data_IF_437292444525
#
_entry.id   IF_437292444525
#
_cell.length_a   1.000
_cell.length_b   1.000
_cell.length_c   1.000
_cell.angle_alpha   90.00
_cell.angle_beta   90.00
_cell.angle_gamma   90.00
#
_symmetry.space_group_name_H-M   'P 1'
#
loop_
_entity.id
_entity.type
_entity.pdbx_description
1 polymer ?
#
# COMPACT_ATOMS: atom_id res chain seq x y z
N UNK A 1 -1.23 7.92 7.32
CA UNK A 1 -2.23 7.34 6.30
C UNK A 1 -3.39 6.31 6.18
N UNK A 2 -2.90 5.51 7.21
CA UNK A 2 -4.14 4.99 7.84
C UNK A 2 -4.01 5.27 8.97
N UNK A 3 -5.62 5.63 9.44
CA UNK A 3 -6.38 5.64 10.40
C UNK A 3 -7.07 5.19 11.30
N UNK A 4 -7.87 4.57 10.52
CA UNK A 4 -9.30 3.65 10.83
C UNK A 4 -9.54 2.45 10.04
N UNK A 5 -8.66 1.57 10.12
CA UNK A 5 -8.45 -0.02 9.52
C UNK A 5 -9.28 -0.97 9.74
N UNK A 6 -9.86 -1.20 8.92
CA UNK A 6 -11.03 -2.29 9.46
C UNK A 6 -11.56 -3.39 8.20
N UNK A 7 -12.12 -4.49 8.74
CA UNK A 7 -12.02 -5.75 7.98
C UNK A 7 -13.01 -5.30 6.84
N UNK A 8 -13.23 -5.49 5.42
CA UNK A 8 -14.37 -4.90 4.44
C UNK A 8 -15.47 -6.40 4.92
N UNK A 9 -16.78 -5.82 5.31
CA UNK A 9 -17.59 -6.98 5.45
C UNK A 9 -18.79 -6.44 4.65
N UNK A 10 -20.04 -7.59 4.12
CA UNK A 10 -21.17 -7.41 3.41
C UNK A 10 -22.04 -6.40 3.96
N UNK A 11 -22.17 -7.14 5.46
CA UNK A 11 -23.10 -6.25 6.46
C UNK A 11 -22.73 -5.05 7.18
N UNK A 12 -21.43 -4.56 6.97
CA UNK A 12 -20.79 -3.14 7.63
C UNK A 12 -20.56 -2.45 6.24
N UNK A 13 -20.46 -2.62 5.20
CA UNK A 13 -19.71 -1.83 4.13
C UNK A 13 -20.73 -2.38 2.78
N UNK A 14 -22.10 -2.85 3.00
CA UNK A 14 -23.30 -2.71 1.85
C UNK A 14 -23.26 -1.54 1.51
N UNK A 15 -23.67 -0.17 1.66
CA UNK A 15 -23.42 1.02 1.02
C UNK A 15 -22.33 2.19 0.77
N UNK A 16 -21.38 1.57 0.94
CA UNK A 16 -19.89 2.07 1.17
C UNK A 16 -19.56 1.81 -0.47
N UNK A 17 -18.46 3.44 -1.00
CA UNK A 17 -18.80 3.88 -1.91
C UNK A 17 -17.17 3.88 -1.63
N UNK A 18 -16.35 4.19 -3.19
CA UNK A 18 -15.08 4.28 -3.14
C UNK A 18 -14.83 5.40 -4.45
N UNK A 19 -15.00 7.21 -4.23
CA UNK A 19 -14.56 7.59 -4.71
C UNK A 19 -13.26 7.82 -5.89
N UNK A 20 -13.15 7.98 -6.80
CA UNK A 20 -12.00 8.10 -7.90
C UNK A 20 -10.75 8.80 -6.48
N UNK A 21 -9.79 8.23 -6.86
CA UNK A 21 -8.50 9.32 -5.90
C UNK A 21 -8.29 10.50 -6.73
N UNK A 22 -8.45 11.69 -6.23
CA UNK A 22 -8.23 13.29 -6.74
C UNK A 22 -6.87 13.57 -5.86
N UNK A 23 -6.70 12.98 -4.51
CA UNK A 23 -5.49 13.73 -4.15
C UNK A 23 -4.59 12.84 -3.21
N UNK A 24 -3.50 13.18 -3.14
CA UNK A 24 -2.27 12.63 -2.29
C UNK A 24 -2.09 13.46 -0.82
N UNK A 25 -2.75 14.04 -0.45
CA UNK A 25 -2.93 14.57 1.02
C UNK A 25 -3.04 13.92 2.27
N UNK A 26 -3.40 12.35 1.95
CA UNK A 26 -3.18 11.41 3.09
C UNK A 26 -1.57 10.33 3.51
N UNK A 27 -0.65 10.74 2.51
CA UNK A 27 0.34 10.66 2.04
C UNK A 27 1.94 11.94 2.78
N UNK A 28 1.18 13.00 2.76
CA UNK A 28 1.98 14.41 2.77
C UNK A 28 2.89 13.92 4.26
N UNK A 29 2.54 12.98 5.49
CA UNK A 29 3.20 13.31 6.39
C UNK A 29 4.18 12.02 6.27
N UNK A 30 4.32 11.47 5.11
CA UNK A 30 5.09 9.59 5.07
C UNK A 30 6.72 10.43 4.35
N UNK A 31 7.56 9.67 4.95
CA UNK A 31 9.08 9.96 4.71
C UNK A 31 9.52 9.08 4.38
N UNK A 32 9.28 8.06 4.39
CA UNK A 32 9.26 6.50 4.06
C UNK A 32 8.74 5.64 3.06
N UNK A 33 8.89 5.08 2.28
CA UNK A 33 7.65 4.19 1.58
C UNK A 33 8.67 2.38 1.40
N UNK A 34 8.18 1.81 1.38
CA UNK A 34 8.31 -0.04 1.44
C UNK A 34 8.11 0.65 -0.48
N UNK A 35 9.12 -0.32 -0.81
CA UNK A 35 9.05 -0.63 -2.04
C UNK A 35 9.36 -1.96 -2.55
N UNK A 36 9.02 -2.51 -3.83
CA UNK A 36 9.09 -4.46 -3.83
C UNK A 36 10.74 -4.36 -5.21
N UNK A 37 11.15 -5.17 -5.34
CA UNK A 37 12.00 -5.27 -6.74
C UNK A 37 11.57 -5.06 -7.77
N UNK A 38 10.26 -5.35 -7.95
CA UNK A 38 9.98 -4.69 -9.43
C UNK A 38 9.95 -3.91 -9.47
N UNK A 39 9.68 -2.84 -8.63
CA UNK A 39 9.63 -1.16 -8.68
C UNK A 39 11.01 -0.66 -8.92
N UNK A 40 12.61 -0.95 -8.77
CA UNK A 40 13.72 -0.60 -8.23
C UNK A 40 13.96 0.12 -9.63
N UNK A 41 13.65 -0.31 -11.07
CA UNK A 41 13.74 0.35 -12.02
C UNK A 41 13.52 1.74 -11.89
N UNK A 42 11.83 1.66 -12.00
CA UNK A 42 11.11 2.87 -11.73
C UNK A 42 11.40 4.18 -10.59
N UNK A 43 11.69 3.25 -9.47
CA UNK A 43 11.87 4.11 -8.08
C UNK A 43 13.04 4.67 -8.33
N UNK A 44 14.43 4.23 -8.73
CA UNK A 44 15.63 4.69 -8.62
C UNK A 44 15.93 5.69 -9.46
N UNK A 45 15.29 5.44 -10.28
CA UNK A 45 15.34 7.15 -11.26
C UNK A 45 14.65 8.49 -10.48
N UNK A 46 14.05 8.26 -9.91
CA UNK A 46 13.36 9.52 -8.83
C UNK A 46 13.84 9.55 -7.38
N UNK A 47 14.03 8.21 -6.65
CA UNK A 47 13.98 8.46 -4.88
C UNK A 47 15.01 7.17 -4.87
N UNK A 48 16.04 8.18 -3.96
CA UNK A 48 17.18 7.61 -3.05
C UNK A 48 16.48 6.15 -2.44
N UNK A 49 16.92 4.87 -2.90
CA UNK A 49 16.49 3.58 -2.08
C UNK A 49 17.54 3.23 -1.53
N UNK A 50 16.74 2.69 -0.03
CA UNK A 50 17.72 2.12 1.25
C UNK A 50 17.02 0.75 1.59
N UNK A 51 17.79 0.03 2.33
CA UNK A 51 17.16 -0.86 2.57
C UNK A 51 17.09 -0.56 4.33
N UNK A 52 16.13 -1.07 4.77
CA UNK A 52 16.39 -0.65 6.17
C UNK A 52 16.11 -2.40 6.70
N UNK A 53 17.02 -2.76 7.85
CA UNK A 53 17.08 -3.24 8.51
C UNK A 53 16.15 -3.75 9.83
N UNK A 54 15.42 -4.74 9.84
CA UNK A 54 14.81 -5.16 10.94
C UNK A 54 15.51 -6.05 11.73
N UNK A 55 16.39 -5.11 12.89
CA UNK A 55 16.91 -6.18 14.17
C UNK A 55 16.62 -7.09 14.41
N UNK A 56 15.24 -7.41 14.90
CA UNK A 56 14.43 -8.14 15.31
C UNK A 56 14.01 -9.88 14.34
N UNK A 57 14.03 -9.71 13.28
CA UNK A 57 13.70 -10.67 11.82
C UNK A 57 15.51 -10.79 11.26
N UNK A 58 16.60 -10.30 11.47
CA UNK A 58 17.35 -9.94 10.28
C UNK A 58 16.96 -9.82 9.08
N UNK A 59 16.34 -9.38 8.35
CA UNK A 59 15.51 -8.75 7.50
C UNK A 59 15.72 -7.53 7.55
N UNK A 60 16.11 -7.52 5.90
CA UNK A 60 16.19 -6.11 4.97
C UNK A 60 15.04 -6.04 4.28
N UNK A 61 14.78 -4.90 4.18
CA UNK A 61 13.12 -4.11 3.48
C UNK A 61 13.87 -3.01 2.46
N UNK A 62 13.64 -3.53 1.42
CA UNK A 62 14.19 -1.83 0.08
C UNK A 62 12.71 -0.49 0.57
N UNK A 63 13.42 0.63 0.72
CA UNK A 63 12.15 1.70 1.06
C UNK A 63 13.08 2.64 0.52
N UNK A 64 12.07 3.75 0.15
CA UNK A 64 12.66 4.65 -0.52
C UNK A 64 12.69 5.95 0.38
N UNK A 65 12.94 6.52 0.08
CA UNK A 65 12.87 8.11 1.13
C UNK A 65 11.81 9.50 0.01
N UNK A 66 11.45 9.72 0.87
CA UNK A 66 10.03 10.95 0.13
C UNK A 66 10.55 11.90 0.92
N UNK A 67 11.24 11.80 2.08
CA UNK A 67 11.53 12.93 2.93
C UNK A 67 12.62 13.04 3.29
N UNK A 68 13.39 14.32 3.83
CA UNK A 68 14.53 14.50 4.81
C UNK A 68 13.98 14.30 6.15
N UNK A 69 12.75 14.74 6.52
CA UNK A 69 12.44 14.40 7.86
C UNK A 69 11.47 13.72 8.25
N UNK A 70 11.12 13.30 9.57
CA UNK A 70 9.69 12.51 9.82
C UNK A 70 8.68 13.83 9.54
N UNK A 71 7.77 12.90 8.79
CA UNK A 71 6.51 13.11 8.83
C UNK A 71 6.53 14.34 8.15
N UNK A 72 7.39 14.56 6.73
CA UNK A 72 7.29 15.65 5.43
C UNK A 72 7.22 14.04 4.39
N UNK A 73 6.60 14.44 3.57
CA UNK A 73 6.75 14.20 1.96
C UNK A 73 7.31 15.38 1.02
N UNK A 74 8.02 15.43 0.37
CA UNK A 74 8.75 16.11 -0.88
C UNK A 74 8.11 16.06 -1.97
N UNK A 75 7.41 15.31 -2.31
CA UNK A 75 6.86 14.57 -3.10
C UNK A 75 4.91 14.77 -3.80
N UNK A 76 4.40 14.85 -2.26
CA UNK A 76 3.12 15.74 -2.50
C UNK A 76 3.54 17.91 -2.22
N UNK A 77 2.56 17.88 -3.36
CA UNK A 77 2.61 19.32 -3.30
C UNK A 77 0.93 19.47 -4.26
N UNK A 78 0.50 20.58 -3.31
CA UNK A 78 -1.19 20.26 -3.70
C UNK A 78 -2.15 19.24 -3.89
N UNK A 79 -2.15 18.48 -3.06
CA UNK A 79 -2.79 17.47 -3.08
C UNK A 79 -1.68 16.37 -4.40
N UNK A 80 -1.05 16.65 -5.26
CA UNK A 80 -0.88 15.78 -6.38
C UNK A 80 0.53 15.36 -6.26
N UNK A 81 0.98 14.13 -6.49
CA UNK A 81 2.16 13.67 -6.87
C UNK A 81 3.25 14.01 -7.85
N UNK A 82 4.15 14.80 -7.47
CA UNK A 82 5.15 15.45 -8.04
C UNK A 82 6.15 14.80 -8.36
N UNK A 83 6.04 13.02 -9.29
CA UNK A 83 7.20 12.59 -9.56
C UNK A 83 6.40 11.68 -10.51
N UNK A 84 6.97 11.02 -11.35
CA UNK A 84 6.47 10.11 -12.92
C UNK A 84 6.39 8.93 -11.83
N UNK A 85 6.36 8.02 -10.71
CA UNK A 85 6.71 7.13 -10.65
C UNK A 85 6.09 7.02 -9.12
N UNK A 86 5.11 6.39 -8.57
CA UNK A 86 4.34 6.21 -7.39
C UNK A 86 4.73 5.17 -6.38
N UNK A 87 5.13 4.87 -5.58
CA UNK A 87 5.22 3.51 -4.98
C UNK A 87 4.30 2.76 -4.58
N UNK A 88 3.88 1.70 -5.12
CA UNK A 88 2.74 0.63 -5.05
C UNK A 88 1.97 0.90 -3.88
N UNK A 89 2.68 0.77 -2.23
CA UNK A 89 2.43 0.52 -1.26
C UNK A 89 1.69 2.41 -1.01
N UNK A 90 1.82 3.49 -1.78
CA UNK A 90 0.57 4.75 -1.72
C UNK A 90 -0.29 4.68 -2.51
N UNK A 91 0.05 3.68 -3.57
CA UNK A 91 -1.32 3.62 -4.66
C UNK A 91 -2.24 2.94 -4.09
N UNK A 92 -2.16 1.91 -3.39
CA UNK A 92 -2.89 0.72 -2.45
C UNK A 92 -4.07 1.51 -2.22
N UNK A 93 -3.57 2.63 -1.21
CA UNK A 93 -4.66 3.46 -0.10
C UNK A 93 -6.10 3.56 -1.07
N UNK A 94 -7.07 3.65 -0.49
CA UNK A 94 -7.34 3.22 1.11
C UNK A 94 -7.45 1.32 1.59
N UNK A 95 -6.78 0.53 0.80
CA UNK A 95 -7.01 -0.80 0.54
C UNK A 95 -5.87 -1.42 1.56
N UNK A 96 -6.23 -2.02 2.72
CA UNK A 96 -5.02 -3.07 2.90
C UNK A 96 -5.23 -4.33 3.26
N UNK A 97 -3.73 -5.37 3.24
CA UNK A 97 -4.38 -6.56 3.32
C UNK A 97 -4.25 -6.84 4.56
N UNK A 98 -4.37 -7.68 5.53
CA UNK A 98 -4.05 -8.39 6.92
C UNK A 98 -4.02 -9.53 7.17
N UNK A 99 -3.33 -10.12 7.38
CA UNK A 99 -3.22 -11.65 8.03
C UNK A 99 -4.13 -12.20 9.25
N UNK A 100 -5.12 -13.00 8.38
CA UNK A 100 -5.61 -13.55 9.37
C UNK A 100 -5.13 -14.14 10.13
N UNK A 101 -5.58 -15.19 11.81
CA UNK A 101 -4.45 -16.18 12.29
C UNK A 101 -4.17 -17.33 11.91
N UNK A 102 -4.58 -17.58 10.66
CA UNK A 102 -4.67 -18.89 10.21
C UNK A 102 -3.92 -18.75 9.05
N UNK A 103 -2.37 -19.51 8.64
CA UNK A 103 -1.72 -19.27 7.76
C UNK A 103 -2.10 -19.03 6.60
N UNK A 104 -1.17 -18.36 6.22
CA UNK A 104 -1.86 -17.99 3.84
C UNK A 104 -3.15 -17.64 4.18
N UNK A 105 -3.83 -17.20 5.21
CA UNK A 105 -5.23 -16.74 4.83
C UNK A 105 -5.28 -14.82 5.04
N UNK A 106 -5.71 -14.44 4.39
CA UNK A 106 -5.69 -12.64 4.04
C UNK A 106 -7.63 -11.81 4.15
N UNK A 107 -7.22 -10.90 4.73
CA UNK A 107 -8.74 -10.31 4.61
C UNK A 107 -8.49 -9.05 4.06
N UNK A 108 -8.76 -8.23 3.22
CA UNK A 108 -8.93 -6.89 3.01
C UNK A 108 -9.72 -6.16 3.50
N UNK A 109 -8.79 -5.33 3.80
CA UNK A 109 -9.59 -3.82 4.98
C UNK A 109 -9.01 -2.75 4.11
N UNK A 110 -10.24 -1.68 4.76
CA UNK A 110 -10.16 -0.33 4.29
C UNK A 110 -10.40 0.48 5.24
N UNK A 111 -9.68 1.49 4.95
CA UNK A 111 -9.54 2.67 5.93
C UNK A 111 -10.45 3.66 6.16
N UNK A 112 -11.81 3.36 6.98
CA UNK A 112 -12.83 4.29 7.22
C UNK A 112 -12.34 5.48 7.05
N UNK A 113 -11.47 5.95 7.51
CA UNK A 113 -11.33 7.41 8.22
C UNK A 113 -10.93 7.88 6.51
N UNK A 114 -10.87 7.66 5.45
CA UNK A 114 -10.28 8.07 4.54
C UNK A 114 -11.48 8.96 3.47
N UNK A 115 -11.00 9.88 3.57
CA UNK A 115 -11.54 11.18 2.26
C UNK A 115 -12.41 10.32 1.12
N UNK A 116 -11.82 9.17 0.72
CA UNK A 116 -11.92 8.67 -0.42
C UNK A 116 -13.48 7.66 -0.18
N UNK A 117 -13.94 7.01 1.16
CA UNK A 117 -14.70 6.49 1.70
C UNK A 117 -15.83 6.98 1.67
N UNK A 118 -16.88 6.72 1.43
CA UNK A 118 -18.01 7.62 1.64
C UNK A 118 -19.71 6.54 1.26
N UNK A 119 -20.81 7.00 1.38
CA UNK A 119 -21.91 6.28 0.75
C UNK A 119 -22.38 7.46 -0.40
N UNK A 120 -22.15 8.01 -0.99
CA UNK A 120 -22.80 9.26 -1.66
C UNK A 120 -22.30 9.23 -3.23
N UNK A 121 -21.06 9.05 -3.77
CA UNK A 121 -19.98 9.06 -5.07
C UNK A 121 -19.24 8.02 -5.04
N UNK A 122 -18.80 7.78 -6.46
CA UNK A 122 -18.14 6.58 -6.70
C UNK A 122 -18.42 5.28 -6.79
N UNK A 123 -17.27 4.03 -7.05
CA UNK A 123 -18.14 2.84 -7.59
C UNK A 123 -18.18 2.38 -5.73
N UNK A 124 -19.66 1.26 -6.12
CA UNK A 124 -19.89 0.72 -4.84
C UNK A 124 -19.14 -0.50 -4.60
N UNK A 125 -18.77 -0.49 -3.71
CA UNK A 125 -18.18 -1.95 -2.69
C UNK A 125 -18.97 -3.34 -3.35
N UNK A 126 -20.55 -3.33 -2.74
CA UNK A 126 -21.05 -4.66 -3.30
C UNK A 126 -21.78 -3.91 -4.31
N UNK A 127 -22.89 -4.84 -5.02
CA UNK A 127 -23.92 -5.05 -5.50
C UNK A 127 -25.42 -4.82 -5.20
N UNK A 128 -26.59 -4.46 -5.68
CA UNK A 128 -27.23 -4.45 -5.07
C UNK A 128 -28.39 -6.30 -4.91
N UNK A 129 -27.52 -7.28 -4.89
CA UNK A 129 -27.75 -8.39 -4.70
C UNK A 129 -27.07 -8.70 -3.59
N UNK A 130 -25.66 -7.83 -3.22
CA UNK A 130 -25.05 -7.71 -1.99
C UNK A 130 -23.69 -8.74 -2.09
N UNK A 131 -23.40 -8.55 -3.60
CA UNK A 131 -22.25 -9.74 -3.91
C UNK A 131 -20.93 -8.40 -4.50
N UNK A 132 -19.93 -8.94 -3.78
CA UNK A 132 -18.82 -7.92 -4.49
C UNK A 132 -18.81 -7.44 -5.44
N UNK A 133 -19.12 -6.13 -5.72
CA UNK A 133 -18.77 -5.33 -7.21
C UNK A 133 -17.01 -5.10 -8.05
N UNK A 134 -17.34 -5.03 -9.45
CA UNK A 134 -16.03 -4.73 -10.14
C UNK A 134 -15.05 -4.62 -9.44
N UNK A 135 -15.05 -3.06 -8.58
CA UNK A 135 -13.97 -2.80 -7.46
C UNK A 135 -13.21 -3.15 -6.68
N UNK A 136 -13.99 -5.06 -5.73
CA UNK A 136 -13.65 -5.53 -5.05
C UNK A 136 -12.74 -6.37 -5.48
N UNK A 137 -12.57 -6.85 -6.68
CA UNK A 137 -12.55 -7.83 -7.29
C UNK A 137 -11.02 -6.82 -7.82
N UNK A 138 -10.92 -5.81 -8.26
CA UNK A 138 -9.76 -5.36 -8.67
C UNK A 138 -9.05 -4.80 -7.81
N UNK A 139 -9.47 -4.45 -6.47
CA UNK A 139 -8.96 -4.28 -5.68
C UNK A 139 -8.26 -5.43 -5.02
N UNK A 140 -9.00 -6.83 -4.58
CA UNK A 140 -8.31 -8.06 -4.67
C UNK A 140 -7.05 -8.39 -5.32
N UNK A 141 -7.43 -8.26 -6.91
CA UNK A 141 -6.16 -8.62 -7.11
C UNK A 141 -4.95 -8.20 -7.35
N UNK A 142 -5.23 -6.49 -7.25
CA UNK A 142 -3.80 -6.01 -6.99
C UNK A 142 -3.32 -6.19 -5.69
N UNK A 143 -4.32 -6.19 -4.74
CA UNK A 143 -3.03 -6.57 -3.13
C UNK A 143 -2.57 -7.80 -3.42
N UNK A 144 -3.49 -9.16 -4.03
CA UNK A 144 -2.51 -9.93 -4.05
C UNK A 144 -1.56 -10.19 -4.62
N UNK A 145 -1.73 -9.30 -6.08
CA UNK A 145 -0.03 -9.55 -6.73
C UNK A 145 0.60 -8.36 -5.72
N UNK A 146 0.82 -7.13 -5.20
CA UNK A 146 1.83 -6.72 -4.08
C UNK A 146 1.93 -7.52 -2.97
N UNK A 147 1.22 -8.73 -2.28
CA UNK A 147 1.72 -9.84 -1.47
C UNK A 147 2.59 -10.71 -2.17
N UNK A 148 2.56 -11.36 -3.72
CA UNK A 148 3.37 -12.07 -4.04
C UNK A 148 4.51 -10.96 -4.51
N UNK A 149 4.42 -10.13 -4.70
CA UNK A 149 5.86 -9.27 -4.75
C UNK A 149 6.54 -8.71 -3.92
N UNK A 150 5.98 -9.16 -2.47
CA UNK A 150 6.22 -8.59 -0.97
C UNK A 150 7.15 -10.06 -1.21
N UNK A 151 6.38 -11.35 -1.21
CA UNK A 151 7.39 -12.42 -0.87
C UNK A 151 8.33 -12.81 -1.52
N UNK A 152 8.45 -12.21 -2.88
CA UNK A 152 9.88 -12.47 -3.74
C UNK A 152 10.51 -11.31 -3.41
N UNK A 153 10.51 -9.84 -2.83
CA UNK A 153 11.50 -9.07 -2.50
C UNK A 153 11.66 -9.46 -0.76
N UNK A 154 11.19 -10.10 0.26
CA UNK A 154 11.74 -11.28 0.96
C UNK A 154 13.06 -12.29 0.63
N UNK A 155 12.31 -12.89 -0.27
CA UNK A 155 13.45 -13.70 -0.60
C UNK A 155 14.58 -13.50 -1.33
N UNK A 156 14.50 -12.15 -2.39
CA UNK A 156 15.12 -11.78 -2.85
C UNK A 156 16.39 -10.66 -1.67
N UNK A 157 16.13 -10.06 -0.76
CA UNK A 157 16.53 -9.36 0.43
C UNK A 157 17.29 -10.87 1.15
N UNK A 158 16.74 -11.85 1.75
CA UNK A 158 17.54 -12.93 2.13
C UNK A 158 18.50 -13.70 1.17
N UNK A 159 18.50 -13.48 0.15
CA UNK A 159 19.50 -14.27 -1.14
C UNK A 159 20.81 -12.98 -0.88
N UNK A 160 20.49 -11.63 -0.67
CA UNK A 160 21.78 -10.53 -0.65
C UNK A 160 22.06 -11.07 0.64
N UNK A 161 21.76 -11.02 1.76
CA UNK A 161 22.04 -11.73 3.17
C UNK A 161 23.04 -12.80 3.14
N UNK A 162 22.91 -13.69 2.43
CA UNK A 162 23.35 -15.05 2.60
C UNK A 162 24.95 -14.74 1.32
N UNK A 163 24.83 -13.31 0.41
CA UNK A 163 26.15 -13.18 -0.20
C UNK A 163 26.51 -11.91 0.66
N UNK A 164 26.34 -11.56 1.54
CA UNK A 164 27.04 -10.37 2.69
C UNK A 164 26.99 -9.19 1.81
N UNK A 165 25.61 -8.61 1.18
CA UNK A 165 25.78 -7.69 0.25
C UNK A 165 24.88 -6.42 0.96
N UNK A 166 24.81 -6.72 2.24
CA UNK A 166 23.99 -5.51 2.75
C UNK A 166 25.18 -5.96 4.17
N UNK A 167 25.70 -4.74 3.82
CA UNK A 167 27.32 -4.20 4.86
C UNK A 167 26.56 -3.73 6.20
#
# INVERSE_FOLDING_TARGET
MFEKVVPITKDGHKKTKIKALSSFEFAKNINLAAIMVHEFSRAAAIYPIVFLEDKDKDQFRPTVLLGLEQGENLFVKDGKWNASYIPAIIRRYPFALAKTGEEDRFTICLDEASDLVNDKEGQELFDKAGEPAEVMERVKKYLSELQQMEKFTEAFCQYMISLNMFT
#
